data_IF_422163192897
#
_entry.id   IF_422163192897
#
_cell.length_a   1.000
_cell.length_b   1.000
_cell.length_c   1.000
_cell.angle_alpha   90.00
_cell.angle_beta   90.00
_cell.angle_gamma   90.00
#
_symmetry.space_group_name_H-M   'P 1'
#
loop_
_entity.id
_entity.type
_entity.pdbx_description
1 polymer ?
#
# COMPACT_ATOMS: atom_id res chain seq x y z
N UNK A 1 -7.03 29.90 -27.55
CA UNK A 1 -6.36 28.71 -28.25
C UNK A 1 -6.74 27.61 -27.14
N UNK A 2 -8.08 26.46 -27.81
CA UNK A 2 -8.59 25.63 -26.84
C UNK A 2 -8.30 24.57 -27.37
N UNK A 3 -7.34 23.83 -26.35
CA UNK A 3 -6.42 22.84 -26.13
C UNK A 3 -7.19 21.46 -25.67
N UNK A 4 -7.91 21.16 -26.90
CA UNK A 4 -8.12 19.79 -27.26
C UNK A 4 -9.51 18.78 -26.02
N UNK A 5 -10.36 18.74 -26.27
CA UNK A 5 -10.97 18.11 -25.23
C UNK A 5 -10.37 16.61 -25.01
N UNK A 6 -10.78 15.80 -24.13
CA UNK A 6 -10.54 14.14 -23.97
C UNK A 6 -11.54 14.55 -22.46
N UNK A 7 -12.86 13.75 -23.03
CA UNK A 7 -13.44 13.32 -22.09
C UNK A 7 -12.56 11.73 -21.29
N UNK A 8 -12.12 12.36 -20.20
CA UNK A 8 -11.42 11.31 -19.43
C UNK A 8 -12.79 9.84 -19.10
N UNK A 9 -13.42 10.40 -19.34
CA UNK A 9 -15.04 9.62 -19.39
C UNK A 9 -14.45 8.14 -19.15
N UNK A 10 -14.11 7.07 -18.26
CA UNK A 10 -14.03 5.69 -18.05
C UNK A 10 -12.47 5.38 -17.44
N UNK A 11 -11.51 6.26 -17.83
CA UNK A 11 -10.10 6.10 -17.34
C UNK A 11 -9.83 6.70 -16.30
N UNK A 12 -9.21 5.28 -15.44
CA UNK A 12 -8.73 5.95 -14.07
C UNK A 12 -7.18 5.56 -14.45
N UNK A 13 -6.54 6.71 -13.84
CA UNK A 13 -4.77 6.46 -13.63
C UNK A 13 -4.33 6.52 -12.68
N UNK A 14 -3.65 5.40 -11.97
CA UNK A 14 -3.44 5.25 -10.71
C UNK A 14 -1.63 5.23 -10.71
N UNK A 15 -0.91 6.17 -9.57
CA UNK A 15 0.85 6.10 -10.05
C UNK A 15 1.15 5.43 -8.40
N UNK A 16 2.29 5.18 -7.87
CA UNK A 16 2.92 5.37 -6.83
C UNK A 16 3.87 5.67 -6.95
N UNK A 17 4.47 6.15 -5.43
CA UNK A 17 5.64 7.39 -6.13
C UNK A 17 5.99 7.20 -4.06
N UNK A 18 7.27 6.81 -3.50
CA UNK A 18 7.66 6.89 -2.41
C UNK A 18 8.35 8.29 -1.68
N UNK A 19 8.33 9.20 -2.94
CA UNK A 19 8.84 10.32 -2.94
C UNK A 19 7.57 11.79 -3.54
N UNK A 20 6.60 11.94 -2.79
CA UNK A 20 5.81 12.73 -3.20
C UNK A 20 5.96 13.99 -3.14
N UNK A 21 6.88 14.76 -2.76
CA UNK A 21 7.25 15.92 -2.61
C UNK A 21 8.44 16.66 -3.85
N UNK A 22 8.95 15.96 -4.15
CA UNK A 22 9.94 16.09 -5.26
C UNK A 22 8.75 16.25 -6.57
N UNK A 23 7.20 15.88 -6.74
CA UNK A 23 6.69 15.58 -7.47
C UNK A 23 6.30 17.22 -8.30
N UNK A 24 6.57 17.80 -9.81
CA UNK A 24 6.30 18.94 -10.16
C UNK A 24 4.65 18.94 -10.17
N UNK A 25 4.64 20.77 -10.11
CA UNK A 25 2.91 21.05 -9.92
C UNK A 25 2.31 21.05 -11.05
N UNK A 26 2.80 20.72 -12.38
CA UNK A 26 1.61 20.01 -13.08
C UNK A 26 1.33 18.88 -12.94
N UNK A 27 2.13 17.40 -12.30
CA UNK A 27 1.69 16.32 -12.50
C UNK A 27 0.71 16.10 -10.90
N UNK A 28 1.21 17.30 -9.72
CA UNK A 28 0.43 17.07 -8.58
C UNK A 28 -1.22 17.47 -8.95
N UNK A 29 -1.20 18.24 -9.76
CA UNK A 29 -2.46 18.47 -10.57
C UNK A 29 -3.38 17.76 -11.17
N UNK A 30 -2.28 16.61 -12.04
CA UNK A 30 -3.50 15.40 -12.48
C UNK A 30 -3.49 14.43 -11.55
N UNK A 31 -2.89 14.52 -10.57
CA UNK A 31 -3.52 13.51 -9.21
C UNK A 31 -3.72 14.05 -8.13
N UNK A 32 -5.20 14.78 -8.13
CA UNK A 32 -6.01 15.21 -7.32
C UNK A 32 -5.59 14.45 -6.09
N UNK A 33 -6.17 13.17 -5.98
CA UNK A 33 -6.80 11.81 -5.34
C UNK A 33 -5.15 11.62 -4.24
N UNK A 34 -4.89 11.80 -3.18
CA UNK A 34 -3.45 10.92 -3.06
C UNK A 34 -4.15 10.36 -2.07
N UNK A 35 -3.76 9.33 -1.33
CA UNK A 35 -3.51 8.06 -0.56
C UNK A 35 -2.38 7.77 0.29
N UNK A 36 -2.39 8.57 1.48
CA UNK A 36 -1.02 7.85 1.90
C UNK A 36 -1.18 6.04 2.52
N UNK A 37 -0.33 5.52 2.26
CA UNK A 37 0.27 4.01 2.77
C UNK A 37 0.79 4.20 3.69
N UNK A 38 -0.01 3.73 5.27
CA UNK A 38 1.52 4.02 6.19
C UNK A 38 1.53 2.71 6.42
N UNK A 39 2.67 2.12 7.27
CA UNK A 39 3.18 0.95 7.89
C UNK A 39 1.86 0.18 8.34
N UNK A 40 2.13 -0.90 8.32
CA UNK A 40 1.15 -1.55 8.43
C UNK A 40 1.24 -1.92 10.11
N UNK A 41 -0.28 -1.68 11.40
CA UNK A 41 -0.15 -2.26 12.56
C UNK A 41 0.45 -3.57 12.75
N UNK A 42 0.07 -4.04 13.85
CA UNK A 42 0.24 -5.21 14.29
C UNK A 42 -0.76 -6.49 13.97
N UNK A 43 -2.11 -5.74 13.94
CA UNK A 43 -3.08 -6.65 13.38
C UNK A 43 -3.24 -6.64 11.95
N UNK A 44 -2.71 -5.90 11.18
CA UNK A 44 -2.23 -5.85 9.73
C UNK A 44 -1.24 -6.93 9.44
N UNK A 45 -0.11 -6.61 10.06
CA UNK A 45 1.05 -7.56 10.01
C UNK A 45 0.58 -9.32 10.68
N UNK A 46 0.08 -9.25 11.47
CA UNK A 46 -0.78 -10.71 11.80
C UNK A 46 -1.66 -11.37 10.48
N UNK A 47 -2.36 -10.60 10.13
CA UNK A 47 -3.32 -10.69 8.68
C UNK A 47 -2.20 -11.09 7.55
N UNK A 48 -1.44 -10.28 7.40
CA UNK A 48 -0.18 -10.76 6.44
C UNK A 48 0.70 -12.01 6.52
N UNK A 49 0.43 -12.26 7.81
CA UNK A 49 1.53 -13.49 8.11
C UNK A 49 0.27 -14.76 8.13
N UNK A 50 -0.86 -14.64 8.40
CA UNK A 50 -1.80 -15.94 8.07
C UNK A 50 -1.67 -16.00 6.37
N UNK A 51 -1.81 -14.57 5.68
CA UNK A 51 -2.53 -15.08 4.43
C UNK A 51 -1.21 -15.31 3.65
N UNK A 52 0.20 -15.09 3.84
CA UNK A 52 1.38 -15.34 3.41
C UNK A 52 1.72 -17.28 3.51
N UNK A 53 0.99 -17.80 4.97
CA UNK A 53 1.35 -18.90 5.27
C UNK A 53 0.27 -20.19 4.04
N UNK A 54 -0.50 -19.12 4.04
CA UNK A 54 -1.97 -19.97 3.01
C UNK A 54 -2.29 -21.40 4.01
N UNK A 55 -2.36 -22.65 2.90
CA UNK A 55 -2.10 -23.73 2.93
C UNK A 55 -1.03 -24.54 3.49
N UNK A 56 0.07 -23.91 3.87
CA UNK A 56 1.08 -24.18 4.25
C UNK A 56 1.31 -25.43 5.26
N UNK A 57 1.11 -26.56 5.22
CA UNK A 57 1.66 -27.38 6.75
C UNK A 57 2.30 -26.41 7.64
N UNK A 58 2.48 -26.52 8.96
CA UNK A 58 2.77 -25.42 9.66
C UNK A 58 2.30 -25.93 10.95
N UNK A 59 3.23 -25.60 12.13
CA UNK A 59 2.61 -25.92 13.54
C UNK A 59 2.68 -24.89 14.09
N UNK A 60 2.37 -23.75 13.61
CA UNK A 60 2.30 -21.91 14.83
C UNK A 60 1.36 -22.18 15.09
N UNK A 61 0.90 -21.70 16.43
CA UNK A 61 -0.20 -21.31 16.76
C UNK A 61 -1.03 -19.76 16.51
N UNK A 62 -1.92 -19.39 17.29
CA UNK A 62 -2.12 -18.10 17.33
C UNK A 62 -1.30 -17.20 18.33
N UNK A 63 -0.54 -17.81 19.05
CA UNK A 63 0.25 -16.78 20.13
C UNK A 63 1.15 -16.67 19.08
N UNK A 64 1.85 -17.58 18.40
CA UNK A 64 3.09 -17.61 17.90
C UNK A 64 2.70 -16.18 16.53
N UNK A 65 1.84 -16.17 15.85
CA UNK A 65 1.71 -15.18 15.15
C UNK A 65 1.26 -13.84 15.55
N UNK A 66 0.88 -13.74 16.69
CA UNK A 66 0.86 -12.23 17.61
C UNK A 66 2.17 -12.14 17.86
N UNK A 67 3.34 -13.11 18.31
CA UNK A 67 4.61 -12.64 18.84
C UNK A 67 5.31 -11.94 17.78
N UNK A 68 4.96 -12.92 16.53
CA UNK A 68 5.84 -12.53 15.17
C UNK A 68 5.10 -11.13 14.89
N UNK A 69 4.09 -11.13 14.58
CA UNK A 69 3.38 -9.27 14.78
C UNK A 69 3.80 -8.53 15.24
N UNK A 70 4.28 -9.00 16.77
CA UNK A 70 4.39 -8.31 17.71
C UNK A 70 6.16 -7.57 17.51
N UNK A 71 6.68 -8.65 17.43
CA UNK A 71 8.48 -8.53 16.75
C UNK A 71 9.13 -7.52 15.90
N UNK A 72 7.81 -7.88 15.06
CA UNK A 72 7.92 -7.13 13.17
C UNK A 72 7.59 -5.60 13.13
N UNK A 73 7.64 -4.97 14.33
CA UNK A 73 7.02 -3.64 13.86
C UNK A 73 7.60 -2.40 12.61
N UNK A 74 9.09 -3.12 12.52
CA UNK A 74 9.62 -2.16 11.43
C UNK A 74 9.83 -3.08 9.89
N UNK A 75 8.83 -4.46 9.69
CA UNK A 75 9.06 -5.08 8.98
C UNK A 75 8.10 -4.53 7.52
N UNK A 76 8.85 -3.67 6.15
CA UNK A 76 8.54 -2.66 5.46
C UNK A 76 8.65 -4.20 4.48
N UNK A 77 7.56 -4.44 3.74
CA UNK A 77 7.68 -5.34 2.72
C UNK A 77 7.96 -4.51 1.30
N UNK A 78 9.22 -5.37 0.52
CA UNK A 78 9.51 -4.47 -0.34
C UNK A 78 9.47 -5.14 -1.57
#
# INVERSE_FOLDING_TARGET
MQGVGNDNDGILVLGATNIPWVLDAAIRRRFEKRIYIPLPDEIARLAIFKFNIGNTPHQLTEENFKDLAKKNRWFFWS
#
